data_IF_306698115840
#
_entry.id   IF_306698115840
#
_cell.length_a   1.000
_cell.length_b   1.000
_cell.length_c   1.000
_cell.angle_alpha   90.00
_cell.angle_beta   90.00
_cell.angle_gamma   90.00
#
_symmetry.space_group_name_H-M   'P 1'
#
loop_
_entity.id
_entity.type
_entity.pdbx_description
1 polymer ?
#
# COMPACT_ATOMS: atom_id res chain seq x y z
N UNK A 1 -5.41 -17.13 6.10
CA UNK A 1 -6.03 -16.10 6.39
C UNK A 1 -6.08 -16.32 8.02
N UNK A 2 -5.53 -15.56 8.59
CA UNK A 2 -5.44 -15.63 10.43
C UNK A 2 -6.69 -15.71 10.76
N UNK A 3 -7.68 -16.56 11.62
CA UNK A 3 -8.68 -16.84 12.23
C UNK A 3 -9.24 -15.88 13.22
N UNK A 4 -8.14 -15.09 14.15
CA UNK A 4 -8.47 -13.99 14.87
C UNK A 4 -8.70 -12.83 14.08
N UNK A 5 -7.81 -12.45 12.67
CA UNK A 5 -9.13 -11.00 12.61
C UNK A 5 -9.89 -11.43 12.00
N UNK A 6 -11.03 -12.77 11.84
CA UNK A 6 -12.11 -13.01 11.20
C UNK A 6 -13.03 -12.75 12.91
N UNK A 7 -12.27 -12.65 14.15
CA UNK A 7 -13.22 -12.86 15.34
C UNK A 7 -13.20 -11.56 15.67
N UNK A 8 -12.76 -10.36 15.16
CA UNK A 8 -12.26 -9.09 15.48
C UNK A 8 -13.43 -7.89 14.65
N UNK A 9 -14.19 -8.76 14.18
CA UNK A 9 -15.04 -7.90 12.80
C UNK A 9 -14.54 -6.93 11.82
N UNK A 10 -13.55 -7.25 11.87
CA UNK A 10 -12.97 -6.65 10.52
C UNK A 10 -13.62 -6.57 9.39
N UNK A 11 -14.14 -7.20 8.83
CA UNK A 11 -15.21 -7.64 7.84
C UNK A 11 -15.98 -6.41 7.71
N UNK A 12 -16.63 -5.80 8.66
CA UNK A 12 -17.07 -4.42 8.61
C UNK A 12 -16.50 -3.56 8.65
N UNK A 13 -15.01 -3.28 8.68
CA UNK A 13 -13.98 -1.91 8.38
C UNK A 13 -13.63 -2.32 6.72
N UNK A 14 -13.91 -3.11 6.47
CA UNK A 14 -13.24 -3.46 4.77
C UNK A 14 -14.11 -3.40 4.12
N UNK A 15 -15.53 -3.97 4.39
CA UNK A 15 -16.47 -2.88 3.54
C UNK A 15 -16.72 -2.03 3.94
N UNK A 16 -16.70 -0.74 4.63
CA UNK A 16 -16.50 0.52 4.59
C UNK A 16 -15.12 1.16 3.83
N UNK A 17 -14.49 0.15 3.67
CA UNK A 17 -13.19 0.89 3.16
C UNK A 17 -13.07 0.35 1.52
N UNK A 18 -13.87 -0.30 1.38
CA UNK A 18 -14.30 -0.17 -0.01
C UNK A 18 -15.60 0.33 -0.52
N UNK A 19 -15.66 0.94 0.22
CA UNK A 19 -16.51 1.91 -0.44
C UNK A 19 -16.37 3.89 -0.96
N UNK A 20 -14.81 3.75 -0.55
CA UNK A 20 -13.82 4.98 -1.14
C UNK A 20 -13.63 5.06 -2.17
N UNK A 21 -14.03 5.80 -2.90
CA UNK A 21 -13.65 5.84 -4.65
C UNK A 21 -12.66 6.97 -4.80
N UNK A 22 -12.36 7.75 -4.26
CA UNK A 22 -11.65 8.92 -4.62
C UNK A 22 -10.06 8.89 -3.34
N UNK A 23 -9.07 9.66 -3.42
CA UNK A 23 -8.14 10.12 -2.79
C UNK A 23 -9.00 10.94 -1.38
N UNK A 24 -9.06 12.18 -1.82
CA UNK A 24 -9.69 12.89 -0.87
C UNK A 24 -10.41 12.08 -0.07
N UNK A 25 -11.41 11.29 -0.04
CA UNK A 25 -12.79 10.35 0.43
C UNK A 25 -11.98 9.38 1.30
N UNK A 26 -10.43 8.78 0.84
CA UNK A 26 -9.13 8.52 1.84
C UNK A 26 -8.62 9.42 2.66
N UNK A 27 -8.80 10.15 2.48
CA UNK A 27 -7.97 11.26 4.12
C UNK A 27 -9.14 11.70 4.77
N UNK A 28 -10.53 11.92 4.32
CA UNK A 28 -11.02 12.38 5.26
C UNK A 28 -11.40 11.05 5.84
N UNK A 29 -11.91 9.75 5.34
CA UNK A 29 -12.48 8.65 6.28
C UNK A 29 -11.13 8.18 6.99
N UNK A 30 -9.93 8.17 6.78
CA UNK A 30 -8.62 7.69 7.52
C UNK A 30 -8.48 8.84 8.59
N UNK A 31 -8.72 10.16 8.47
CA UNK A 31 -8.53 10.72 9.67
C UNK A 31 -9.67 11.17 10.49
N UNK A 32 -10.54 10.52 9.61
CA UNK A 32 -11.74 10.35 11.27
C UNK A 32 -11.20 8.93 12.16
N UNK A 33 -11.21 7.77 11.48
CA UNK A 33 -10.87 6.63 12.10
C UNK A 33 -9.51 6.37 12.66
N UNK A 34 -8.35 7.12 12.12
CA UNK A 34 -7.09 6.77 12.96
C UNK A 34 -6.20 7.50 13.45
N UNK A 35 -5.79 7.95 14.28
CA UNK A 35 -4.31 8.74 15.02
C UNK A 35 -3.95 8.79 13.77
N UNK A 36 -2.73 10.05 13.89
CA UNK A 36 -1.62 9.99 12.83
C UNK A 36 -0.53 9.41 13.20
N UNK A 37 -0.39 8.73 14.32
CA UNK A 37 0.66 7.96 14.41
C UNK A 37 0.63 6.57 13.84
N UNK A 38 -0.93 6.05 13.97
CA UNK A 38 -1.61 4.54 13.40
C UNK A 38 -1.33 5.07 11.84
N UNK A 39 -1.69 5.90 11.23
CA UNK A 39 -1.53 6.12 9.88
C UNK A 39 -0.20 6.15 9.37
N UNK A 40 0.71 6.78 10.27
CA UNK A 40 2.49 6.66 9.88
C UNK A 40 2.80 5.48 10.00
N UNK A 41 2.44 4.53 10.77
CA UNK A 41 3.30 3.26 11.20
C UNK A 41 2.95 2.65 9.91
N UNK A 42 1.21 2.89 9.45
CA UNK A 42 0.79 1.81 7.98
C UNK A 42 1.44 1.97 7.07
N UNK A 43 1.55 3.78 6.44
CA UNK A 43 2.21 4.51 5.70
C UNK A 43 3.68 3.80 5.33
N UNK A 44 4.48 3.87 6.64
CA UNK A 44 5.57 2.87 6.73
C UNK A 44 5.64 2.00 6.23
N UNK A 45 4.94 1.17 6.56
CA UNK A 45 4.85 -0.36 6.36
C UNK A 45 5.27 -0.16 5.00
N UNK A 46 3.81 -0.03 4.34
CA UNK A 46 3.60 -0.16 2.91
C UNK A 46 4.56 0.68 1.95
N UNK A 47 5.41 1.51 2.34
CA UNK A 47 6.43 2.06 1.30
C UNK A 47 7.95 1.03 1.84
N UNK A 48 7.97 0.68 2.90
CA UNK A 48 8.98 -0.56 3.17
C UNK A 48 8.54 -1.42 1.94
N UNK A 49 7.63 -2.14 2.09
CA UNK A 49 7.25 -3.29 1.26
C UNK A 49 7.40 -2.77 -0.25
N UNK A 50 6.98 -1.75 -0.70
CA UNK A 50 6.89 -1.21 -2.13
C UNK A 50 8.77 -1.82 -2.68
N UNK A 51 9.08 -1.10 -1.80
CA UNK A 51 10.75 -0.70 -1.95
C UNK A 51 11.74 -2.29 -1.98
N UNK A 52 11.35 -2.89 -1.14
CA UNK A 52 11.84 -4.33 -0.63
C UNK A 52 10.94 -5.25 -2.27
N UNK A 53 9.94 -4.67 -2.59
CA UNK A 53 9.18 -5.22 -4.09
C UNK A 53 10.10 -5.30 -5.10
N UNK A 54 10.67 -3.92 -4.98
CA UNK A 54 12.04 -3.78 -6.74
C UNK A 54 13.55 -3.57 -5.88
N UNK A 55 13.59 -4.76 -5.13
CA UNK A 55 14.87 -5.10 -5.04
C UNK A 55 16.00 -3.73 -4.16
N UNK A 56 15.03 -2.80 -3.50
CA UNK A 56 16.12 -2.06 -2.99
C UNK A 56 16.91 -2.57 -1.93
N UNK A 57 17.89 -1.88 -1.64
CA UNK A 57 19.16 -2.36 -0.31
C UNK A 57 18.31 -1.41 0.52
N UNK A 58 18.65 -2.17 1.36
CA UNK A 58 18.20 -2.05 3.12
C UNK A 58 18.80 -0.73 3.52
N UNK A 59 20.03 -0.48 3.42
CA UNK A 59 20.28 1.11 3.52
C UNK A 59 19.52 2.20 3.27
N UNK A 60 19.28 2.05 1.88
CA UNK A 60 17.89 2.89 1.30
C UNK A 60 16.75 2.64 1.83
N UNK A 61 16.45 1.87 2.40
CA UNK A 61 14.96 1.52 2.86
C UNK A 61 15.24 2.51 4.26
N UNK A 62 16.05 2.52 4.59
CA UNK A 62 16.14 2.95 6.41
C UNK A 62 16.06 4.34 5.74
N UNK A 63 16.84 4.74 5.23
CA UNK A 63 17.22 6.76 4.67
C UNK A 63 15.97 7.14 4.04
N UNK A 64 15.36 6.25 3.71
CA UNK A 64 14.35 6.60 2.66
C UNK A 64 12.85 6.55 3.39
N UNK A 65 12.24 6.04 4.68
CA UNK A 65 11.26 5.45 5.20
C UNK A 65 11.40 5.72 6.47
N UNK A 66 12.81 5.78 7.31
CA UNK A 66 13.03 6.13 8.75
C UNK A 66 12.61 4.60 9.12
N UNK A 67 12.68 3.61 8.82
CA UNK A 67 12.02 2.41 9.46
C UNK A 67 13.17 1.60 9.83
N UNK A 68 12.89 0.60 11.21
CA UNK A 68 13.85 -0.05 11.86
C UNK A 68 14.17 -0.80 11.01
N UNK A 69 15.62 -2.08 11.35
CA UNK A 69 15.26 -2.91 10.80
C UNK A 69 15.34 -4.09 10.98
N UNK A 70 14.12 -3.69 11.90
CA UNK A 70 13.28 -4.69 13.27
C UNK A 70 11.83 -4.64 12.23
N UNK A 71 11.45 -3.53 11.53
CA UNK A 71 10.18 -3.42 10.76
C UNK A 71 10.50 -3.65 9.34
N UNK A 72 11.75 -3.58 8.88
CA UNK A 72 12.20 -3.90 7.36
C UNK A 72 11.85 -5.69 7.49
N UNK A 73 12.53 -6.22 8.35
CA UNK A 73 12.33 -7.87 8.13
C UNK A 73 11.13 -8.44 8.75
N UNK A 74 10.19 -7.88 9.45
CA UNK A 74 8.88 -8.23 9.98
C UNK A 74 8.01 -7.39 8.09
N UNK A 75 8.27 -6.90 7.83
CA UNK A 75 7.50 -6.79 6.17
C UNK A 75 8.19 -7.50 5.11
N UNK A 76 9.41 -7.60 5.03
CA UNK A 76 9.83 -8.69 4.31
C UNK A 76 9.27 -10.35 4.52
N UNK A 77 9.00 -10.58 5.97
CA UNK A 77 8.54 -11.74 6.25
C UNK A 77 7.41 -11.94 5.73
N UNK A 78 6.27 -10.78 5.83
CA UNK A 78 5.54 -10.78 5.26
C UNK A 78 4.96 -10.73 3.88
N UNK A 79 5.98 -10.47 3.25
CA UNK A 79 6.09 -10.21 1.55
C UNK A 79 6.48 -11.97 1.20
N UNK A 80 7.67 -12.17 1.73
CA UNK A 80 7.66 -13.95 1.81
C UNK A 80 6.64 -14.91 1.63
N UNK A 81 6.68 -14.95 3.24
CA UNK A 81 5.78 -15.78 3.29
C UNK A 81 4.02 -15.12 3.98
N UNK A 82 3.50 -14.05 3.87
CA UNK A 82 2.30 -13.89 3.94
C UNK A 82 1.15 -14.26 2.86
N UNK A 83 0.00 -13.46 2.71
CA UNK A 83 -1.08 -13.62 2.15
C UNK A 83 -1.34 -13.19 0.61
N UNK A 84 0.28 -13.05 0.04
CA UNK A 84 0.20 -12.35 -1.06
C UNK A 84 -0.36 -10.58 -1.44
N UNK A 85 -1.24 -10.32 0.22
CA UNK A 85 -1.94 -8.86 0.19
C UNK A 85 -1.44 -7.52 -0.76
N UNK A 86 0.43 -8.08 -0.57
CA UNK A 86 0.86 -6.54 -0.82
C UNK A 86 1.01 -7.12 -2.48
N UNK A 87 1.80 -8.40 -2.64
CA UNK A 87 1.86 -8.35 -4.61
C UNK A 87 0.46 -8.07 -5.01
N UNK A 88 -0.56 -8.28 -4.37
CA UNK A 88 -2.29 -8.29 -5.21
C UNK A 88 -2.02 -6.41 -5.68
N UNK A 89 -1.77 -5.98 -4.37
CA UNK A 89 -2.44 -4.56 -4.50
C UNK A 89 -0.92 -3.63 -4.97
N UNK A 90 0.04 -4.01 -5.35
CA UNK A 90 1.29 -3.48 -5.95
C UNK A 90 0.91 -3.63 -7.45
N UNK A 91 0.48 -4.86 -8.20
CA UNK A 91 0.04 -5.55 -9.24
C UNK A 91 -1.12 -4.35 -9.85
N UNK A 92 -1.49 -4.18 -8.90
CA UNK A 92 -2.74 -3.59 -9.92
C UNK A 92 -2.63 -1.98 -9.55
N UNK A 93 -1.74 -1.62 -8.88
CA UNK A 93 -1.38 -0.29 -8.79
C UNK A 93 -0.76 -0.28 -10.62
N UNK A 94 0.05 -1.00 -10.75
CA UNK A 94 0.99 -1.00 -11.28
C UNK A 94 0.27 -1.00 -13.16
N UNK A 95 -0.35 -2.23 -12.94
CA UNK A 95 -1.45 -1.95 -14.34
C UNK A 95 -2.27 -0.70 -14.24
N UNK A 96 -2.61 0.18 -13.41
CA UNK A 96 -3.62 1.59 -13.39
C UNK A 96 -2.38 2.97 -13.82
N UNK A 97 -0.84 2.41 -13.43
CA UNK A 97 -0.24 3.56 -13.86
C UNK A 97 0.13 3.59 -15.38
N UNK A 98 0.17 1.66 -15.81
CA UNK A 98 0.41 1.63 -17.07
C UNK A 98 -0.67 2.11 -18.13
N UNK A 99 -1.78 1.79 -17.59
CA UNK A 99 -2.88 2.19 -18.25
C UNK A 99 -2.60 3.58 -18.31
N UNK A 100 -2.79 4.67 -17.49
CA UNK A 100 -2.57 6.08 -17.14
C UNK A 100 -1.46 6.83 -18.26
N UNK A 101 -0.08 6.26 -18.27
CA UNK A 101 0.87 6.22 -18.92
C UNK A 101 0.15 6.28 -21.01
N UNK A 102 -0.23 4.90 -20.70
CA UNK A 102 -0.88 4.63 -22.31
C UNK A 102 -1.75 6.02 -22.84
N UNK A 103 -2.76 6.07 -21.53
CA UNK A 103 -3.91 6.75 -22.21
C UNK A 103 -3.32 8.62 -22.47
N UNK A 104 -2.18 8.89 -21.34
CA UNK A 104 -1.37 10.06 -21.51
C UNK A 104 -0.51 10.23 -23.60
N UNK A 105 -0.17 8.78 -23.40
CA UNK A 105 0.80 8.87 -24.79
C UNK A 105 0.23 9.20 -25.87
N UNK A 106 -1.30 8.27 -25.86
CA UNK A 106 -2.89 8.40 -26.71
C UNK A 106 -2.71 9.82 -27.27
N UNK A 107 -3.08 10.26 -26.24
CA UNK A 107 -3.77 11.84 -26.25
C UNK A 107 -2.25 12.90 -26.61
N UNK A 108 -1.35 12.37 -26.29
CA UNK A 108 -0.31 13.43 -26.57
C UNK A 108 -0.12 12.94 -28.80
N UNK A 109 0.00 11.73 -28.98
CA UNK A 109 0.05 11.65 -30.43
C UNK A 109 -1.10 11.82 -31.20
N UNK A 110 -2.36 11.75 -30.31
CA UNK A 110 -3.59 12.47 -30.84
C UNK A 110 -3.65 13.56 -31.43
N UNK A 111 -3.00 14.71 -31.02
CA UNK A 111 -2.97 15.78 -31.14
C UNK A 111 -2.21 16.29 -32.55
N UNK A 112 -1.53 15.80 -33.24
CA UNK A 112 -0.89 15.72 -34.30
C UNK A 112 -1.80 15.44 -35.47
#
# INVERSE_FOLDING_TARGET
MNEKLRELNVEFLFSAVLQLHTMEECYDFFEDLCTVPELRAMSQRIHVAKMLSEKRVYSDIVSQTGASTATISRVKRSLDYGCDGYKIVFERMDAEAAEKAEAASGETDGKE
#
